data_IF_797577692803
#
_entry.id   IF_797577692803
#
_cell.length_a   1.000
_cell.length_b   1.000
_cell.length_c   1.000
_cell.angle_alpha   90.00
_cell.angle_beta   90.00
_cell.angle_gamma   90.00
#
_symmetry.space_group_name_H-M   'P 1'
#
loop_
_entity.id
_entity.type
_entity.pdbx_description
1 polymer ?
#
# COMPACT_ATOMS: atom_id res chain seq x y z
N UNK A 1 33.97 26.08 22.12
CA UNK A 1 32.52 24.93 23.04
C UNK A 1 31.93 23.43 21.92
N UNK A 2 32.73 22.72 21.46
CA UNK A 2 31.71 21.35 21.53
C UNK A 2 31.17 20.69 21.95
N UNK A 3 30.01 20.72 21.86
CA UNK A 3 28.54 19.49 22.22
C UNK A 3 28.81 18.50 21.29
N UNK A 4 29.18 17.63 22.28
CA UNK A 4 29.60 16.09 22.17
C UNK A 4 27.86 16.09 22.43
N UNK A 5 27.01 15.43 21.18
CA UNK A 5 25.99 14.61 21.13
C UNK A 5 26.13 12.98 20.72
N UNK A 6 26.22 12.65 21.60
CA UNK A 6 26.46 11.11 21.57
C UNK A 6 27.75 10.33 21.75
N UNK A 7 27.96 9.52 22.77
CA UNK A 7 29.71 9.20 22.65
C UNK A 7 29.43 8.31 21.68
N UNK A 8 30.58 8.80 20.56
CA UNK A 8 31.69 7.76 19.34
C UNK A 8 31.11 8.08 18.38
N UNK A 9 29.71 8.55 17.74
CA UNK A 9 29.18 9.20 16.86
C UNK A 9 29.39 10.17 16.34
N UNK A 10 29.87 10.24 14.76
CA UNK A 10 30.36 11.76 14.30
C UNK A 10 29.09 11.63 13.56
N UNK A 11 28.73 13.13 13.55
CA UNK A 11 27.55 14.25 13.09
C UNK A 11 27.28 13.80 11.12
N UNK A 12 28.56 13.11 10.70
CA UNK A 12 28.52 12.53 9.76
C UNK A 12 28.18 11.14 9.24
N UNK A 13 28.14 10.59 10.31
CA UNK A 13 28.21 8.29 10.50
C UNK A 13 26.02 8.98 10.88
N UNK A 14 25.85 10.05 11.71
CA UNK A 14 24.21 9.69 12.01
C UNK A 14 23.45 9.91 10.92
N UNK A 15 23.90 11.10 9.91
CA UNK A 15 23.23 11.52 8.79
C UNK A 15 23.03 10.81 7.85
N UNK A 16 24.53 9.77 8.31
CA UNK A 16 25.18 8.43 6.91
C UNK A 16 23.73 6.94 7.58
N UNK A 17 23.71 7.09 8.70
CA UNK A 17 22.73 6.15 9.41
C UNK A 17 20.67 6.45 9.10
N UNK A 18 20.82 7.65 8.94
CA UNK A 18 19.34 7.91 8.92
C UNK A 18 19.33 8.08 7.45
N UNK A 19 20.23 8.01 6.16
CA UNK A 19 19.59 8.43 4.73
C UNK A 19 19.69 6.51 4.43
N UNK A 20 20.47 5.50 5.06
CA UNK A 20 20.19 4.44 5.08
C UNK A 20 19.18 3.98 5.17
N UNK A 21 18.07 4.07 6.81
CA UNK A 21 17.14 4.22 7.65
C UNK A 21 15.95 4.30 6.11
N UNK A 22 16.50 6.21 5.57
CA UNK A 22 15.30 6.24 5.13
C UNK A 22 15.31 5.55 3.45
N UNK A 23 16.64 4.79 3.00
CA UNK A 23 16.61 4.40 1.59
C UNK A 23 15.85 3.16 1.74
N UNK A 24 16.24 2.13 3.24
CA UNK A 24 15.59 1.06 3.32
C UNK A 24 14.13 1.27 3.33
N UNK A 25 13.64 1.96 4.31
CA UNK A 25 12.22 2.40 4.14
C UNK A 25 11.49 2.53 2.52
N UNK A 26 12.16 3.24 2.15
CA UNK A 26 11.84 3.88 0.69
C UNK A 26 11.41 2.41 0.05
N UNK A 27 12.85 1.73 -0.41
CA UNK A 27 12.75 0.53 -0.85
C UNK A 27 11.57 -0.69 -0.30
N UNK A 28 11.41 -0.74 1.09
CA UNK A 28 10.45 -1.14 1.84
C UNK A 28 8.97 -0.85 0.78
N UNK A 29 9.03 0.54 1.02
CA UNK A 29 7.55 1.13 0.71
C UNK A 29 7.09 1.08 -0.82
N UNK A 30 8.27 0.90 -1.85
CA UNK A 30 8.66 0.41 -3.26
C UNK A 30 8.05 -0.83 -3.61
N UNK A 31 8.48 -2.30 -2.74
CA UNK A 31 8.46 -3.11 -3.19
C UNK A 31 6.90 -3.45 -2.35
N UNK A 32 6.09 -2.73 -1.74
CA UNK A 32 5.04 -3.31 -1.51
C UNK A 32 3.89 -2.37 -2.29
N UNK A 33 4.14 -1.33 -3.02
CA UNK A 33 3.50 -0.51 -4.34
C UNK A 33 3.36 -1.22 -5.28
N UNK A 34 3.99 -1.76 -5.92
CA UNK A 34 4.53 -2.56 -7.14
C UNK A 34 3.87 -3.94 -7.35
N UNK A 35 3.84 -5.06 -6.50
CA UNK A 35 2.92 -6.25 -6.72
C UNK A 35 1.38 -6.00 -6.86
N UNK A 36 1.05 -6.06 -8.65
CA UNK A 36 -0.74 -6.71 -8.11
C UNK A 36 -0.99 -7.79 -7.00
N UNK A 37 -1.93 -7.23 -6.59
CA UNK A 37 -2.85 -8.32 -5.76
C UNK A 37 -3.34 -9.49 -6.18
N UNK A 38 -3.84 -10.23 -5.75
CA UNK A 38 -4.60 -11.41 -6.17
C UNK A 38 -6.10 -10.87 -6.46
N UNK A 39 -6.32 -11.83 -7.25
CA UNK A 39 -7.94 -11.49 -7.53
C UNK A 39 -8.61 -12.17 -6.04
N UNK A 40 -8.15 -12.97 -5.36
CA UNK A 40 -8.90 -13.38 -4.27
C UNK A 40 -8.81 -12.34 -3.36
N UNK A 41 -7.61 -11.52 -3.25
CA UNK A 41 -7.00 -10.52 -2.12
C UNK A 41 -8.10 -9.29 -2.34
N UNK A 42 -8.61 -9.05 -3.51
CA UNK A 42 -9.19 -7.37 -4.28
C UNK A 42 -10.75 -8.00 -3.58
N UNK A 43 -11.44 -9.28 -3.91
CA UNK A 43 -12.68 -9.43 -3.63
C UNK A 43 -12.93 -9.75 -2.57
N UNK A 44 -11.57 -10.25 -1.24
CA UNK A 44 -11.86 -10.13 0.19
C UNK A 44 -11.29 -8.41 0.36
N UNK A 45 -10.86 -7.48 0.27
CA UNK A 45 -11.05 -6.53 0.37
C UNK A 45 -12.16 -5.34 -0.06
N UNK A 46 -12.92 -5.66 -0.97
CA UNK A 46 -13.81 -4.81 -1.72
C UNK A 46 -15.26 -5.87 -0.88
N UNK A 47 -15.44 -6.88 -0.48
CA UNK A 47 -16.30 -7.77 -0.34
C UNK A 47 -17.36 -8.07 -1.54
N UNK A 48 -16.95 -8.38 -2.61
CA UNK A 48 -17.59 -8.74 -3.68
C UNK A 48 -16.78 -10.45 -4.30
N UNK A 49 -18.13 -11.30 -5.17
CA UNK A 49 -17.48 -12.01 -6.35
C UNK A 49 -16.79 -11.60 -7.18
N UNK A 50 -16.07 -12.90 -7.23
CA UNK A 50 -14.74 -12.89 -8.61
C UNK A 50 -15.55 -12.50 -9.87
N UNK A 51 -16.87 -13.18 -9.95
CA UNK A 51 -17.77 -12.43 -11.10
C UNK A 51 -17.86 -10.74 -11.59
N UNK A 52 -18.11 -10.72 -10.06
CA UNK A 52 -18.59 -8.79 -10.14
C UNK A 52 -17.22 -8.07 -10.12
N UNK A 53 -15.71 -8.74 -9.76
CA UNK A 53 -14.48 -8.04 -9.77
C UNK A 53 -14.26 -8.08 -11.18
N UNK A 54 -14.24 -9.20 -11.87
CA UNK A 54 -14.25 -9.48 -13.55
C UNK A 54 -14.96 -8.15 -14.41
N UNK A 55 -16.39 -8.56 -13.94
CA UNK A 55 -17.15 -7.37 -14.62
C UNK A 55 -16.47 -5.67 -14.69
N UNK A 56 -15.93 -5.29 -12.72
CA UNK A 56 -15.63 -3.92 -12.59
C UNK A 56 -14.58 -3.56 -13.26
N UNK A 57 -13.47 -4.93 -13.50
CA UNK A 57 -12.16 -4.37 -14.12
C UNK A 57 -12.42 -4.39 -15.71
N UNK A 58 -12.69 -4.85 -16.42
CA UNK A 58 -13.65 -5.10 -17.54
C UNK A 58 -13.95 -3.43 -17.93
N UNK A 59 -15.03 -3.14 -16.85
CA UNK A 59 -15.19 -1.47 -16.74
C UNK A 59 -14.53 -0.05 -17.02
N UNK A 60 -13.52 -0.70 -16.28
CA UNK A 60 -12.09 0.28 -15.37
C UNK A 60 -11.08 -0.13 -16.61
N UNK A 61 -11.01 -0.98 -17.64
CA UNK A 61 -9.70 -1.63 -18.69
C UNK A 61 -8.80 -1.77 -17.33
N UNK A 62 -8.88 -2.50 -16.53
CA UNK A 62 -7.83 -2.45 -15.23
C UNK A 62 -7.56 -4.41 -15.73
N UNK A 63 -6.02 -4.45 -16.56
CA UNK A 63 -5.60 -5.57 -16.33
C UNK A 63 -5.10 -6.62 -14.82
N UNK A 64 -4.72 -5.63 -14.09
CA UNK A 64 -4.07 -6.06 -12.47
C UNK A 64 -4.57 -5.49 -11.84
N UNK A 65 -4.68 -5.75 -10.68
CA UNK A 65 -5.43 -5.14 -9.75
C UNK A 65 -4.15 -4.76 -8.54
N UNK A 66 -4.36 -3.65 -8.65
CA UNK A 66 -3.27 -2.36 -7.69
C UNK A 66 -3.88 -2.46 -5.85
N UNK A 67 -3.68 -2.44 -4.87
CA UNK A 67 -3.98 -1.90 -3.73
C UNK A 67 -4.25 -0.32 -3.88
N UNK A 68 -3.72 0.30 -4.71
CA UNK A 68 -4.47 1.74 -5.14
C UNK A 68 -5.87 1.88 -6.10
N UNK A 69 -5.93 0.77 -6.75
CA UNK A 69 -7.36 0.36 -7.69
C UNK A 69 -8.69 0.11 -6.65
N UNK A 70 -8.11 -0.27 -6.00
CA UNK A 70 -9.14 -0.88 -4.61
C UNK A 70 -10.16 0.82 -3.61
N UNK A 71 -9.51 1.51 -3.77
CA UNK A 71 -9.55 2.67 -3.17
C UNK A 71 -10.13 3.32 -4.24
N UNK A 72 -10.08 3.48 -5.73
CA UNK A 72 -10.82 4.00 -6.93
C UNK A 72 -12.15 3.01 -7.18
N UNK A 73 -11.99 1.77 -7.10
CA UNK A 73 -13.31 1.05 -7.39
C UNK A 73 -14.33 1.62 -6.08
N UNK A 74 -14.02 1.29 -4.82
CA UNK A 74 -15.10 1.82 -3.80
C UNK A 74 -15.06 3.30 -4.04
N UNK A 75 -14.98 4.19 -4.31
CA UNK A 75 -15.10 5.45 -4.49
C UNK A 75 -16.50 4.81 -5.81
N UNK A 76 -15.59 4.75 -7.04
CA UNK A 76 -16.98 4.51 -8.09
C UNK A 76 -17.70 3.97 -7.85
N UNK A 77 -17.92 2.70 -6.51
CA UNK A 77 -19.21 1.76 -6.29
C UNK A 77 -19.38 1.97 -4.91
N UNK A 78 -20.16 3.12 -4.48
CA UNK A 78 -20.02 3.21 -2.61
C UNK A 78 -20.89 2.27 -2.12
N UNK A 79 -21.89 1.60 -2.82
CA UNK A 79 -22.46 0.64 -2.45
C UNK A 79 -21.56 -0.80 -1.98
N UNK A 80 -20.68 -1.14 -2.39
CA UNK A 80 -19.60 -1.84 -1.54
C UNK A 80 -18.79 -1.99 -0.51
N UNK A 81 -18.53 -0.37 -0.02
CA UNK A 81 -17.68 0.09 1.38
C UNK A 81 -18.85 -0.64 2.45
N UNK A 82 -19.83 -0.16 2.29
CA UNK A 82 -20.48 -1.20 3.65
C UNK A 82 -20.55 -2.51 3.72
N UNK A 83 -19.91 -3.29 3.00
CA UNK A 83 -19.97 -4.48 3.15
C UNK A 83 -18.32 -4.89 3.65
N UNK A 84 -17.41 -4.40 2.95
CA UNK A 84 -16.02 -4.29 3.03
C UNK A 84 -15.44 -3.72 4.93
N UNK A 85 -16.70 -2.74 5.08
CA UNK A 85 -16.53 -2.51 6.73
C UNK A 85 -16.69 -3.60 7.39
N UNK A 86 -17.49 -4.35 7.32
CA UNK A 86 -18.23 -5.71 7.74
C UNK A 86 -17.36 -6.59 7.89
N UNK A 87 -16.94 -6.91 7.03
CA UNK A 87 -15.72 -8.06 7.11
C UNK A 87 -14.34 -8.09 7.64
N UNK A 88 -14.03 -6.78 8.57
CA UNK A 88 -13.22 -6.78 9.48
C UNK A 88 -13.21 -7.11 10.55
N UNK A 89 -14.63 -7.40 11.14
CA UNK A 89 -15.30 -7.58 12.63
C UNK A 89 -15.53 -9.26 12.34
#
# INVERSE_FOLDING_TARGET
MTKIILEGITLEDFQSLLRESFRAEISANESKKIAPMTKTEACRRIGITNKTLQKILSEMNLKDVYPSDINRILLKYPKFIKKAAKAIY
#
